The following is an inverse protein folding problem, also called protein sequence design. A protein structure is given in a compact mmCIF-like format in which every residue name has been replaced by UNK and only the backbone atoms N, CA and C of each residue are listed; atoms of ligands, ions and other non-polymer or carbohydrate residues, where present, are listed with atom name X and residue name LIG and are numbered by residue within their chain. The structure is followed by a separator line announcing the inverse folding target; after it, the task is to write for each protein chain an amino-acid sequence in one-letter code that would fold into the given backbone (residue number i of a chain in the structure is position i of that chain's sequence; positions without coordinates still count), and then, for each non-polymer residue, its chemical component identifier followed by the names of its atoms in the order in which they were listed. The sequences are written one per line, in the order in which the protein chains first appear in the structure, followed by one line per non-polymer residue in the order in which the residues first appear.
data_IF_134365345935
#
_entry.id   IF_134365345935
#
_cell.length_a   1.000
_cell.length_b   1.000
_cell.length_c   1.000
_cell.angle_alpha   90.00
_cell.angle_beta   90.00
_cell.angle_gamma   90.00
#
_symmetry.space_group_name_H-M   'P 1'
#
loop_
_entity.id
_entity.type
_entity.pdbx_description
1 polymer ?
#
# COMPACT_ATOMS: atom_id res chain seq x y z
N UNK A 1 -10.76 -7.90 -26.68
CA UNK A 1 -9.41 -9.12 -26.95
C UNK A 1 -10.87 -10.61 -26.52
N UNK A 2 -9.40 -11.25 -27.18
CA UNK A 2 -10.03 -12.78 -27.21
C UNK A 2 -9.85 -13.56 -25.64
N UNK A 3 -10.50 -14.34 -25.51
CA UNK A 3 -10.34 -14.93 -24.08
C UNK A 3 -9.07 -15.67 -24.00
N UNK A 4 -8.51 -16.21 -25.10
CA UNK A 4 -7.07 -16.86 -24.84
C UNK A 4 -6.21 -15.96 -24.24
N UNK A 5 -6.44 -14.69 -24.83
CA UNK A 5 -5.20 -13.55 -24.53
C UNK A 5 -5.25 -13.15 -23.12
N UNK A 6 -6.53 -12.97 -22.87
CA UNK A 6 -7.03 -12.52 -21.38
C UNK A 6 -6.37 -14.05 -20.18
N UNK A 7 -6.86 -14.63 -20.81
CA UNK A 7 -5.97 -16.07 -19.68
C UNK A 7 -4.52 -16.55 -19.51
N UNK A 8 -4.01 -16.02 -20.69
CA UNK A 8 -2.10 -16.29 -20.90
C UNK A 8 -2.09 -14.73 -19.93
N UNK A 9 -2.58 -13.53 -19.82
CA UNK A 9 -1.82 -12.55 -19.03
C UNK A 9 -2.51 -12.98 -17.46
N UNK A 10 -3.55 -13.97 -17.31
CA UNK A 10 -3.70 -14.23 -15.93
C UNK A 10 -2.90 -15.13 -15.11
N UNK A 11 -2.60 -16.15 -16.23
CA UNK A 11 -1.33 -16.80 -16.31
C UNK A 11 -0.05 -16.40 -15.76
N UNK A 12 0.45 -15.14 -16.13
CA UNK A 12 1.99 -14.33 -16.14
C UNK A 12 1.96 -13.89 -15.14
N UNK A 13 0.93 -13.41 -14.30
CA UNK A 13 1.16 -12.60 -13.49
C UNK A 13 0.30 -13.85 -11.95
N UNK A 14 1.72 -14.61 -11.58
CA UNK A 14 1.93 -15.11 -10.37
C UNK A 14 1.87 -14.00 -9.44
N UNK A 15 0.75 -14.03 -8.82
CA UNK A 15 0.56 -12.53 -7.20
C UNK A 15 1.29 -13.86 -6.27
N UNK A 16 2.56 -13.82 -5.96
CA UNK A 16 3.09 -14.24 -4.65
C UNK A 16 2.70 -13.70 -3.64
N UNK A 17 1.93 -14.24 -2.91
CA UNK A 17 1.66 -14.54 -1.22
C UNK A 17 0.52 -13.16 -0.47
N UNK A 18 -0.57 -13.34 -0.57
CA UNK A 18 -1.41 -13.15 0.50
C UNK A 18 -2.18 -14.48 0.94
N UNK A 19 -2.31 -14.62 1.87
CA UNK A 19 -3.55 -15.94 2.46
C UNK A 19 -4.86 -15.97 1.61
N UNK A 20 -5.40 -15.09 0.73
CA UNK A 20 -6.48 -15.17 -0.01
C UNK A 20 -6.47 -14.65 -1.43
N UNK A 21 -6.15 -15.80 -2.13
CA UNK A 21 -6.20 -15.81 -3.77
C UNK A 21 -6.76 -15.94 -4.51
N UNK A 22 -8.12 -15.54 -4.47
CA UNK A 22 -9.34 -15.64 -5.25
C UNK A 22 -8.26 -15.30 -6.63
N UNK A 23 -8.40 -15.92 -7.26
CA UNK A 23 -7.81 -16.01 -8.54
C UNK A 23 -8.94 -15.99 -9.46
N UNK A 24 -9.62 -14.84 -10.19
CA UNK A 24 -10.92 -14.92 -10.41
C UNK A 24 -10.64 -14.65 -11.72
N UNK A 25 -11.34 -15.68 -13.01
CA UNK A 25 -11.35 -15.96 -14.20
C UNK A 25 -12.36 -14.85 -15.14
N UNK A 26 -12.40 -13.87 -15.71
CA UNK A 26 -13.74 -13.24 -16.17
C UNK A 26 -13.57 -13.70 -17.37
N UNK A 27 -14.84 -14.43 -17.39
CA UNK A 27 -15.13 -14.70 -19.37
C UNK A 27 -16.11 -13.93 -19.93
N UNK A 28 -16.13 -13.35 -20.97
CA UNK A 28 -16.93 -12.50 -21.57
C UNK A 28 -17.88 -13.46 -22.23
N UNK A 29 -19.16 -13.30 -21.88
CA UNK A 29 -20.02 -14.29 -22.26
C UNK A 29 -20.62 -13.99 -23.99
N UNK A 30 -21.01 -12.70 -23.71
CA UNK A 30 -21.62 -12.08 -24.69
C UNK A 30 -21.02 -10.64 -24.67
N UNK A 31 -20.29 -9.95 -25.61
CA UNK A 31 -20.23 -8.59 -25.90
C UNK A 31 -20.70 -7.90 -25.74
N UNK A 32 -21.60 -7.85 -26.42
CA UNK A 32 -23.21 -6.81 -26.49
C UNK A 32 -24.26 -6.53 -25.09
N UNK A 33 -24.04 -7.39 -24.06
CA UNK A 33 -24.65 -7.76 -23.06
C UNK A 33 -24.07 -6.91 -21.78
N UNK A 34 -22.92 -6.72 -21.82
CA UNK A 34 -21.81 -6.41 -20.19
C UNK A 34 -22.10 -7.63 -19.81
N UNK A 35 -22.47 -8.95 -19.85
CA UNK A 35 -22.34 -9.99 -18.86
C UNK A 35 -21.39 -10.94 -18.68
N UNK A 36 -20.61 -11.15 -17.81
CA UNK A 36 -19.69 -11.66 -17.74
C UNK A 36 -19.40 -12.97 -16.57
N UNK A 37 -19.12 -13.80 -16.81
CA UNK A 37 -19.04 -15.15 -16.10
C UNK A 37 -17.13 -14.84 -15.34
N UNK A 38 -18.00 -15.07 -13.63
CA UNK A 38 -16.91 -15.45 -12.93
C UNK A 38 -16.12 -17.12 -12.50
N UNK A 39 -15.27 -17.32 -12.90
CA UNK A 39 -14.53 -18.91 -12.78
C UNK A 39 -13.36 -18.93 -11.69
N UNK A 40 -13.63 -19.60 -10.69
CA UNK A 40 -12.09 -19.95 -10.08
C UNK A 40 -11.19 -21.15 -10.67
N UNK A 41 -10.39 -20.38 -10.69
CA UNK A 41 -8.89 -20.99 -11.18
C UNK A 41 -8.23 -21.69 -10.41
N UNK A 42 -8.99 -23.31 -10.01
CA UNK A 42 -8.27 -23.92 -8.99
C UNK A 42 -6.96 -24.38 -9.37
N UNK A 43 -6.19 -24.97 -8.86
CA UNK A 43 -5.43 -25.54 -9.09
C UNK A 43 -5.57 -27.19 -9.77
N UNK A 44 -4.88 -27.66 -10.08
CA UNK A 44 -5.61 -28.85 -11.23
C UNK A 44 -6.63 -29.94 -11.42
N UNK A 45 -7.32 -29.44 -9.96
CA UNK A 45 -8.67 -30.64 -9.73
C UNK A 45 -9.43 -29.84 -9.13
N UNK A 46 -9.82 -28.69 -9.31
CA UNK A 46 -11.01 -27.90 -8.83
C UNK A 46 -11.88 -27.88 -9.58
N UNK A 47 -12.49 -28.64 -10.29
CA UNK A 47 -13.81 -28.19 -11.06
C UNK A 47 -14.65 -27.36 -10.43
N UNK A 48 -14.76 -26.40 -10.75
CA UNK A 48 -15.92 -24.40 -10.54
C UNK A 48 -16.95 -25.34 -11.22
N UNK A 49 -18.55 -25.92 -11.20
CA UNK A 49 -19.66 -26.40 -11.82
C UNK A 49 -19.99 -25.47 -11.70
N UNK A 50 -20.27 -23.98 -10.98
CA UNK A 50 -21.24 -23.15 -11.26
C UNK A 50 -20.27 -21.45 -11.31
N UNK A 51 -21.14 -21.28 -12.91
CA UNK A 51 -20.89 -19.81 -13.79
C UNK A 51 -21.39 -18.52 -13.32
N UNK A 52 -21.03 -17.76 -12.39
CA UNK A 52 -21.99 -16.73 -12.18
C UNK A 52 -22.27 -15.51 -12.80
N UNK A 53 -23.66 -14.95 -13.56
CA UNK A 53 -23.38 -13.99 -13.98
C UNK A 53 -22.98 -12.54 -13.14
N UNK A 54 -21.81 -12.09 -13.87
CA UNK A 54 -21.26 -10.23 -13.08
C UNK A 54 -22.00 -9.37 -13.72
N UNK A 55 -23.08 -8.29 -13.06
CA UNK A 55 -23.24 -7.39 -13.90
C UNK A 55 -22.80 -5.88 -13.15
N UNK A 56 -21.80 -5.23 -13.72
CA UNK A 56 -20.91 -4.40 -14.01
C UNK A 56 -19.93 -3.91 -15.17
N UNK A 57 -19.80 -3.16 -15.36
CA UNK A 57 -18.75 -1.83 -16.08
C UNK A 57 -17.54 -2.60 -16.31
N UNK A 58 -16.54 -3.53 -16.46
CA UNK A 58 -15.68 -3.06 -16.96
C UNK A 58 -15.22 -2.43 -18.02
N UNK A 59 -14.77 -1.96 -18.18
CA UNK A 59 -13.89 -1.03 -18.83
C UNK A 59 -12.67 -1.94 -19.73
N UNK A 60 -12.70 -1.63 -21.06
CA UNK A 60 -11.95 -2.55 -22.45
C UNK A 60 -10.63 -2.01 -22.08
N UNK A 61 -9.99 -1.31 -21.43
CA UNK A 61 -8.97 -0.62 -20.81
C UNK A 61 -8.12 -1.48 -19.86
N UNK A 62 -8.88 -2.30 -19.38
CA UNK A 62 -8.23 -2.83 -17.67
C UNK A 62 -7.98 -1.71 -16.72
N UNK A 63 -8.46 -0.98 -16.70
CA UNK A 63 -7.90 0.62 -15.73
C UNK A 63 -9.02 0.97 -14.72
N UNK A 64 -10.12 0.51 -14.80
CA UNK A 64 -11.27 1.03 -13.94
C UNK A 64 -12.12 0.23 -13.75
N UNK A 65 -12.19 -1.16 -12.90
CA UNK A 65 -13.21 -1.91 -12.40
C UNK A 65 -14.48 -1.06 -11.33
N UNK A 66 -15.56 -0.29 -11.52
CA UNK A 66 -16.37 0.00 -11.46
C UNK A 66 -16.44 -0.91 -10.28
N UNK A 67 -17.31 -0.59 -8.90
CA UNK A 67 -18.21 -1.45 -8.16
C UNK A 67 -18.39 -2.81 -8.56
N UNK A 68 -18.30 -4.18 -8.92
CA UNK A 68 -19.16 -5.18 -9.46
C UNK A 68 -19.60 -5.79 -8.08
N UNK A 69 -21.08 -6.37 -8.34
CA UNK A 69 -22.05 -6.92 -7.08
C UNK A 69 -21.43 -8.59 -7.71
N UNK A 70 -20.72 -9.36 -6.55
CA UNK A 70 -20.46 -10.73 -7.17
C UNK A 70 -21.80 -11.62 -6.33
N UNK A 71 -22.64 -12.76 -7.10
CA UNK A 71 -22.85 -13.68 -6.51
C UNK A 71 -22.23 -14.65 -6.62
N UNK A 72 -21.86 -14.87 -4.97
CA UNK A 72 -20.87 -16.05 -5.02
C UNK A 72 -21.64 -17.14 -3.76
N UNK A 73 -21.28 -18.61 -4.50
CA UNK A 73 -22.19 -19.85 -3.50
C UNK A 73 -21.45 -19.18 -2.34
N UNK A 74 -20.39 -19.07 -2.14
CA UNK A 74 -19.59 -19.19 -0.72
C UNK A 74 -17.91 -18.84 -0.53
N UNK A 75 -17.23 -18.68 0.54
CA UNK A 75 -16.04 -18.45 0.74
C UNK A 75 -15.61 -20.36 0.41
N UNK A 76 -14.38 -20.64 0.14
CA UNK A 76 -13.93 -21.80 0.17
C UNK A 76 -12.51 -22.00 0.61
N UNK A 77 -12.07 -22.85 1.75
CA UNK A 77 -10.81 -22.98 2.24
C UNK A 77 -10.20 -23.24 0.53
N UNK A 78 -8.88 -22.74 0.01
CA UNK A 78 -8.04 -23.00 -1.08
C UNK A 78 -7.51 -24.38 -1.08
N UNK A 79 -6.60 -25.09 0.23
CA UNK A 79 -6.16 -26.16 0.43
C UNK A 79 -7.22 -27.16 -0.08
N UNK A 80 -8.42 -27.32 1.33
CA UNK A 80 -9.10 -28.46 1.30
C UNK A 80 -10.60 -28.31 0.24
N UNK A 81 -11.02 -27.23 -0.20
CA UNK A 81 -11.76 -26.80 -1.10
C UNK A 81 -13.31 -26.90 -0.15
N UNK A 82 -13.30 -27.24 0.83
CA UNK A 82 -14.36 -27.37 1.85
C UNK A 82 -14.88 -25.70 1.88
N UNK A 83 -16.20 -25.47 1.87
CA UNK A 83 -17.20 -24.37 2.03
C UNK A 83 -17.00 -24.01 3.21
N UNK A 84 -16.22 -22.55 3.35
CA UNK A 84 -16.09 -21.99 5.24
C UNK A 84 -17.60 -20.98 5.18
N UNK A 85 -18.18 -21.14 3.96
CA UNK A 85 -19.08 -19.36 4.43
C UNK A 85 -20.07 -19.73 3.31
N UNK A 86 -21.54 -19.56 3.20
CA UNK A 86 -22.35 -18.95 2.20
C UNK A 86 -22.35 -17.58 2.10
N UNK A 87 -22.16 -17.20 0.83
CA UNK A 87 -22.49 -15.66 0.91
C UNK A 87 -23.61 -15.75 -0.73
N UNK A 88 -24.43 -14.54 -0.14
CA UNK A 88 -25.57 -14.23 -0.78
C UNK A 88 -24.89 -13.51 -1.67
N UNK A 89 -23.78 -12.19 -1.46
CA UNK A 89 -23.61 -11.05 -2.06
C UNK A 89 -21.86 -10.90 -1.46
N UNK A 90 -21.23 -10.58 -2.74
CA UNK A 90 -19.84 -10.05 -2.49
C UNK A 90 -19.39 -8.60 -3.63
N UNK A 91 -18.62 -8.07 -2.60
CA UNK A 91 -18.30 -6.68 -3.50
C UNK A 91 -16.83 -6.40 -3.74
N UNK A 92 -16.59 -6.80 -5.32
CA UNK A 92 -15.18 -6.56 -5.39
C UNK A 92 -15.15 -5.37 -5.83
N UNK A 93 -13.96 -4.84 -5.30
CA UNK A 93 -13.22 -3.70 -5.59
C UNK A 93 -12.39 -3.33 -6.65
N UNK A 94 -12.13 -2.31 -7.32
CA UNK A 94 -10.97 -1.82 -8.14
C UNK A 94 -9.57 -2.30 -7.17
N UNK A 95 -8.56 -2.81 -7.97
CA UNK A 95 -7.08 -3.26 -7.47
C UNK A 95 -6.56 -1.54 -7.57
N UNK A 96 -7.08 -0.56 -8.49
CA UNK A 96 -6.05 0.76 -8.59
C UNK A 96 -6.75 1.86 -7.97
N UNK A 97 -6.24 2.61 -6.73
CA UNK A 97 -6.64 4.15 -5.98
C UNK A 97 -6.88 5.09 -7.43
N UNK A 98 -8.48 5.78 -6.94
CA UNK A 98 -8.81 6.81 -7.14
C UNK A 98 -9.69 6.48 -8.74
N UNK A 99 -10.29 4.93 -8.67
CA UNK A 99 -11.24 4.55 -9.55
C UNK A 99 -12.52 5.76 -9.63
N UNK A 100 -12.65 6.16 -10.30
CA UNK A 100 -14.07 7.11 -10.18
C UNK A 100 -15.35 7.12 -11.20
N UNK A 101 -16.27 7.36 -11.19
CA UNK A 101 -17.11 7.67 -12.56
C UNK A 101 -16.93 8.80 -13.34
N UNK A 102 -16.84 8.53 -14.57
CA UNK A 102 -16.98 9.53 -15.55
C UNK A 102 -16.88 11.09 -15.47
N UNK A 103 -18.19 11.05 -14.38
CA UNK A 103 -19.23 12.22 -14.23
C UNK A 103 -17.77 13.09 -12.76
N UNK A 104 -17.25 12.32 -11.94
CA UNK A 104 -16.78 12.97 -11.06
C UNK A 104 -15.16 13.06 -11.51
N UNK A 105 -14.68 12.26 -12.75
CA UNK A 105 -13.40 12.75 -13.09
C UNK A 105 -13.32 14.04 -14.16
N UNK A 106 -14.34 14.01 -15.14
CA UNK A 106 -14.62 15.05 -15.98
C UNK A 106 -14.56 16.72 -14.83
N UNK A 107 -15.40 16.55 -13.25
CA UNK A 107 -15.32 17.34 -12.47
C UNK A 107 -13.97 17.73 -11.82
N UNK A 108 -13.01 16.59 -11.60
CA UNK A 108 -12.18 16.74 -10.88
C UNK A 108 -11.18 17.41 -12.19
N UNK A 109 -11.21 17.11 -13.51
CA UNK A 109 -10.14 17.58 -14.69
C UNK A 109 -10.62 19.33 -14.20
N UNK A 110 -11.77 19.96 -14.13
CA UNK A 110 -12.48 20.92 -14.36
C UNK A 110 -11.56 21.79 -13.54
N UNK A 111 -11.68 21.04 -12.16
CA UNK A 111 -10.85 22.18 -10.51
C UNK A 111 -9.52 21.99 -11.17
N UNK A 112 -9.19 21.05 -11.60
CA UNK A 112 -7.27 20.77 -11.85
C UNK A 112 -6.89 22.15 -12.78
N UNK A 113 -7.98 21.94 -13.73
CA UNK A 113 -7.17 23.26 -14.97
C UNK A 113 -7.53 24.31 -14.38
N UNK A 114 -8.58 24.94 -13.48
CA UNK A 114 -8.71 26.21 -12.88
C UNK A 114 -7.74 26.68 -12.01
N UNK A 115 -7.14 25.40 -11.14
CA UNK A 115 -5.95 25.61 -9.72
C UNK A 115 -4.91 25.70 -10.96
N UNK A 116 -4.47 24.67 -12.18
CA UNK A 116 -2.96 25.33 -12.65
C UNK A 116 -3.48 26.64 -13.82
N UNK A 117 -4.82 27.44 -13.86
CA UNK A 117 -4.38 28.53 -14.47
C UNK A 117 -3.87 29.45 -13.13
N UNK A 118 -4.95 29.75 -12.45
CA UNK A 118 -4.46 30.32 -10.81
C UNK A 118 -2.98 29.98 -10.78
N UNK A 119 -2.02 28.88 -10.80
CA UNK A 119 -0.75 28.84 -10.24
C UNK A 119 0.53 29.06 -11.32
N UNK A 120 -0.32 29.14 -13.02
CA UNK A 120 0.95 29.86 -13.85
C UNK A 120 0.72 31.60 -13.60
N UNK A 121 -0.75 31.95 -13.70
CA UNK A 121 -0.47 33.34 -13.58
C UNK A 121 -0.03 33.87 -12.32
N UNK A 122 0.19 32.90 -11.26
CA UNK A 122 1.43 33.32 -10.29
C UNK A 122 2.95 33.69 -10.36
N UNK A 123 3.21 32.09 -10.88
CA UNK A 123 4.60 32.18 -11.37
C UNK A 123 5.00 32.50 -12.40
N UNK A 124 3.83 33.63 -13.42
CA UNK A 124 4.06 34.72 -14.18
C UNK A 124 4.84 35.77 -13.23
N UNK A 125 3.94 36.16 -12.85
CA UNK A 125 3.73 37.22 -12.01
C UNK A 125 4.96 37.39 -11.09
N UNK A 126 5.69 36.03 -10.42
CA UNK A 126 6.87 36.04 -9.74
C UNK A 126 7.99 35.60 -10.41
N UNK A 127 7.85 36.13 -11.63
CA UNK A 127 9.12 36.06 -12.66
C UNK A 127 9.49 34.36 -12.72
N UNK A 128 9.13 32.74 -12.37
CA UNK A 128 9.52 32.15 -12.56
C UNK A 128 8.55 31.34 -13.86
N UNK A 129 8.90 31.70 -14.93
CA UNK A 129 8.76 31.15 -15.90
C UNK A 129 9.41 29.95 -16.43
N UNK A 130 10.16 29.24 -15.84
CA UNK A 130 10.60 27.95 -15.68
C UNK A 130 9.76 26.58 -14.95
N UNK A 131 9.21 27.32 -14.17
CA UNK A 131 8.10 26.31 -13.32
C UNK A 131 6.76 26.67 -14.13
N UNK A 132 6.96 27.89 -14.54
CA UNK A 132 4.95 28.12 -15.02
C UNK A 132 5.23 26.44 -16.19
N UNK A 133 6.45 26.85 -17.01
CA UNK A 133 6.68 26.02 -18.13
C UNK A 133 6.39 24.42 -17.64
N UNK A 134 7.02 24.14 -16.34
CA UNK A 134 7.26 23.06 -16.65
C UNK A 134 5.52 22.51 -15.78
N UNK A 135 5.32 23.17 -14.81
CA UNK A 135 3.96 22.86 -14.39
C UNK A 135 2.98 22.52 -15.65
N UNK A 136 2.83 23.60 -16.51
CA UNK A 136 2.00 23.87 -17.31
C UNK A 136 2.16 22.50 -18.45
N UNK A 137 2.88 21.87 -19.07
CA UNK A 137 3.82 20.95 -19.47
C UNK A 137 2.98 19.38 -18.33
N UNK A 138 3.67 19.30 -17.54
CA UNK A 138 3.11 17.73 -16.87
C UNK A 138 1.18 17.66 -16.41
N UNK A 139 0.92 19.24 -16.39
CA UNK A 139 -0.25 18.95 -15.98
C UNK A 139 -1.35 18.78 -16.85
N UNK A 140 -1.01 19.32 -18.14
CA UNK A 140 -1.48 19.10 -19.53
C UNK A 140 -1.62 17.73 -20.22
N UNK A 141 0.00 17.01 -19.82
CA UNK A 141 -0.27 15.96 -20.03
C UNK A 141 -0.90 14.88 -19.22
N UNK A 142 -0.64 15.35 -17.67
CA UNK A 142 -1.30 14.03 -17.03
C UNK A 142 -3.28 14.30 -17.35
N UNK A 143 -3.59 15.49 -17.77
CA UNK A 143 -5.23 16.09 -17.72
C UNK A 143 -5.11 14.95 -19.19
N UNK A 144 -4.64 15.22 -20.49
CA UNK A 144 -4.99 14.21 -21.92
C UNK A 144 -5.03 12.81 -21.08
N UNK A 145 -4.09 11.94 -20.22
CA UNK A 145 -4.15 10.65 -19.87
C UNK A 145 -5.13 10.58 -19.50
N UNK A 146 -6.09 11.41 -18.24
CA UNK A 146 -6.93 11.17 -17.71
C UNK A 146 -8.15 11.02 -18.60
N UNK A 147 -8.09 12.07 -19.18
CA UNK A 147 -9.43 12.11 -20.31
C UNK A 147 -9.20 10.66 -21.09
N UNK A 148 -8.63 10.16 -21.90
CA UNK A 148 -8.54 9.22 -22.74
C UNK A 148 -8.36 8.04 -22.18
N UNK A 149 -7.96 8.01 -20.76
CA UNK A 149 -8.10 6.47 -20.50
C UNK A 149 -8.03 6.62 -18.65
N UNK A 150 -8.46 7.27 -18.16
CA UNK A 150 -9.13 7.56 -16.91
C UNK A 150 -8.54 7.39 -15.56
N UNK A 151 -7.07 7.64 -16.04
CA UNK A 151 -5.75 7.47 -15.26
C UNK A 151 -4.39 8.34 -16.12
N UNK A 152 -3.66 9.03 -14.83
CA UNK A 152 -2.40 9.30 -15.15
C UNK A 152 -0.99 8.68 -14.35
N UNK A 153 -0.41 8.45 -14.50
CA UNK A 153 0.98 8.30 -13.75
C UNK A 153 1.30 9.51 -12.43
N UNK A 154 1.22 8.98 -11.08
CA UNK A 154 0.96 9.96 -9.70
C UNK A 154 -0.33 10.61 -9.31
N UNK A 155 -1.85 9.92 -9.96
CA UNK A 155 -3.01 10.11 -9.72
C UNK A 155 -3.22 10.65 -8.68
N UNK A 156 -2.28 10.02 -7.59
CA UNK A 156 -2.63 10.68 -6.33
C UNK A 156 -2.45 11.98 -6.03
N UNK A 157 -1.33 12.91 -6.88
CA UNK A 157 -1.34 13.95 -6.66
C UNK A 157 -2.41 15.25 -6.70
N UNK A 158 -3.37 14.36 -7.72
CA UNK A 158 -4.98 14.88 -7.77
C UNK A 158 -5.89 14.71 -7.00
N UNK A 159 -5.70 13.82 -5.87
CA UNK A 159 -6.41 13.16 -4.92
C UNK A 159 -7.61 13.97 -4.27
N UNK A 160 -7.09 15.47 -3.88
CA UNK A 160 -8.11 16.50 -3.61
C UNK A 160 -9.17 16.89 -4.52
N UNK A 161 -8.76 17.03 -5.83
CA UNK A 161 -9.94 17.15 -6.56
C UNK A 161 -10.56 16.31 -7.05
N UNK A 162 -10.03 15.34 -7.39
CA UNK A 162 -11.27 13.73 -7.93
C UNK A 162 -11.53 13.63 -6.31
N UNK A 163 -11.75 13.63 -5.43
CA UNK A 163 -12.34 13.00 -4.16
C UNK A 163 -13.60 14.50 -3.89
N UNK A 164 -12.89 15.45 -4.46
CA UNK A 164 -13.64 16.77 -4.29
C UNK A 164 -13.52 17.67 -2.91
N UNK A 165 -12.47 17.24 -1.85
CA UNK A 165 -12.11 17.64 -0.82
C UNK A 165 -11.42 19.30 -0.91
N UNK A 166 -11.82 19.87 -0.16
CA UNK A 166 -11.13 21.67 0.29
C UNK A 166 -10.08 21.38 0.47
N UNK A 167 -9.23 22.43 0.31
CA UNK A 167 -8.14 23.06 0.64
C UNK A 167 -8.08 22.65 2.05
N UNK A 168 -6.46 21.87 2.20
CA UNK A 168 -5.93 21.23 3.36
C UNK A 168 -6.85 20.31 4.69
N UNK A 169 -8.00 19.85 3.62
CA UNK A 169 -8.99 18.39 4.50
C UNK A 169 -8.04 17.80 4.47
N UNK A 170 -8.58 16.42 5.09
CA UNK A 170 -7.67 15.72 5.38
C UNK A 170 -7.81 14.07 4.56
N UNK A 171 -7.53 13.23 3.94
CA UNK A 171 -7.45 12.62 2.77
C UNK A 171 -8.06 10.99 3.65
N UNK A 172 -9.21 10.04 2.91
CA UNK A 172 -9.74 9.63 3.15
C UNK A 172 -8.50 8.05 3.62
N UNK A 173 -8.20 7.29 4.74
CA UNK A 173 -7.26 6.49 5.40
C UNK A 173 -8.00 5.04 5.38
N UNK A 174 -7.24 4.18 5.76
CA UNK A 174 -7.88 2.34 6.22
C UNK A 174 -8.09 3.16 7.79
N UNK A 175 -7.94 3.67 8.21
CA UNK A 175 -8.93 3.96 9.77
C UNK A 175 -10.57 4.32 9.67
N UNK A 176 -11.03 4.74 8.10
CA UNK A 176 -12.00 5.31 7.31
C UNK A 176 -13.12 4.17 7.33
N UNK A 177 -12.26 3.02 6.75
CA UNK A 177 -13.18 1.80 6.56
C UNK A 177 -13.62 0.61 7.64
N UNK A 178 -13.23 0.83 8.97
CA UNK A 178 -13.84 0.13 10.10
C UNK A 178 -15.15 0.69 10.65
N UNK A 179 -15.67 -0.24 11.64
CA UNK A 179 -16.40 0.43 12.24
C UNK A 179 -15.95 1.29 12.90
N UNK A 180 -17.48 2.21 13.64
CA UNK A 180 -16.71 3.39 14.96
C UNK A 180 -16.35 2.80 16.29
N UNK A 181 -16.38 1.41 16.61
CA UNK A 181 -16.09 0.86 17.69
C UNK A 181 -14.57 -0.13 17.83
N UNK A 182 -14.06 -0.07 16.62
CA UNK A 182 -13.07 -1.17 16.39
C UNK A 182 -11.91 -0.33 17.60
N UNK A 183 -11.19 -1.66 17.98
CA UNK A 183 -9.71 -1.38 18.61
C UNK A 183 -8.87 -1.29 18.33
N UNK A 184 -7.69 -0.26 18.33
CA UNK A 184 -6.69 -0.34 17.70
C UNK A 184 -5.86 -0.66 18.22
N UNK A 185 -4.61 -1.25 18.20
CA UNK A 185 -3.37 -2.42 18.60
C UNK A 185 -1.97 -1.62 17.91
N UNK A 186 -1.52 -1.08 18.47
CA UNK A 186 0.22 -0.11 18.65
C UNK A 186 1.11 -0.89 19.15
N UNK A 187 1.60 -1.96 18.16
CA UNK A 187 3.06 -2.72 18.29
C UNK A 187 4.17 -1.66 18.46
N UNK A 188 5.10 -2.05 19.05
CA UNK A 188 6.21 -1.04 19.38
C UNK A 188 5.85 0.54 19.50
N UNK A 189 5.05 0.61 20.09
CA UNK A 189 4.66 2.19 20.36
C UNK A 189 5.48 3.00 20.50
N UNK A 190 6.59 2.87 21.60
CA UNK A 190 7.47 3.72 21.85
C UNK A 190 8.49 3.63 20.51
N UNK A 191 8.14 3.17 19.60
CA UNK A 191 8.79 3.54 17.75
C UNK A 191 7.83 4.54 16.96
N UNK A 192 6.48 3.80 17.02
CA UNK A 192 5.54 4.02 16.03
C UNK A 192 4.82 5.22 16.61
N UNK A 193 4.45 5.63 17.71
CA UNK A 193 4.16 7.18 18.30
C UNK A 193 4.88 7.92 17.53
N UNK A 194 6.47 8.35 17.78
CA UNK A 194 7.07 9.25 17.39
C UNK A 194 6.93 9.06 15.93
N UNK A 195 7.02 8.61 15.12
CA UNK A 195 6.95 8.08 13.50
C UNK A 195 5.47 8.83 13.28
N UNK A 196 4.38 8.30 13.56
CA UNK A 196 3.06 8.84 13.57
C UNK A 196 2.98 10.96 13.66
N UNK A 197 3.78 11.30 14.52
CA UNK A 197 3.87 12.70 15.00
C UNK A 197 4.75 13.20 13.93
N UNK A 198 6.01 12.70 13.42
CA UNK A 198 6.62 13.11 11.83
C UNK A 198 6.15 12.65 10.91
N UNK A 199 5.40 11.79 10.43
CA UNK A 199 5.35 11.76 9.01
C UNK A 199 4.41 12.91 8.45
N UNK A 200 3.76 13.54 8.95
CA UNK A 200 2.91 15.10 8.26
C UNK A 200 4.27 15.99 8.13
N UNK A 201 4.75 16.14 8.98
CA UNK A 201 5.97 17.33 8.74
C UNK A 201 6.94 16.82 7.73
N UNK A 202 7.38 15.96 7.67
CA UNK A 202 8.36 15.14 6.47
C UNK A 202 8.00 15.63 5.35
N UNK A 203 6.42 14.87 4.49
CA UNK A 203 5.77 14.75 3.61
C UNK A 203 5.51 16.21 3.19
N UNK A 204 5.06 17.14 4.26
CA UNK A 204 4.61 18.20 3.81
C UNK A 204 5.72 19.51 3.23
N UNK A 205 6.99 19.03 4.12
CA UNK A 205 8.60 19.99 3.66
C UNK A 205 9.06 19.39 2.07
N UNK A 206 8.34 17.74 1.80
CA UNK A 206 8.99 17.66 0.33
C UNK A 206 8.00 18.07 -0.64
N UNK A 207 6.32 18.29 -0.16
CA UNK A 207 5.61 18.88 -1.25
C UNK A 207 5.96 20.24 -1.32
N UNK A 208 6.04 20.72 -0.08
CA UNK A 208 6.18 22.47 -0.56
C UNK A 208 7.44 22.58 -1.69
N UNK A 209 8.42 21.74 -1.23
CA UNK A 209 9.78 22.21 -2.33
C UNK A 209 9.19 21.61 -3.88
N UNK A 210 8.41 20.86 -4.02
CA UNK A 210 8.36 20.18 -5.54
C UNK A 210 7.34 21.30 -5.73
N UNK A 211 6.34 21.17 -4.75
CA UNK A 211 5.32 22.82 -5.39
C UNK A 211 5.82 23.86 -6.18
N UNK A 212 7.10 24.97 -4.74
CA UNK A 212 7.33 25.74 -5.23
C UNK A 212 8.18 25.68 -6.79
N UNK A 213 8.37 24.67 -7.26
CA UNK A 213 9.36 24.27 -8.30
C UNK A 213 8.83 23.84 -9.40
N UNK A 214 7.17 24.02 -9.26
CA UNK A 214 6.77 23.88 -10.28
C UNK A 214 6.47 22.20 -10.92
N UNK A 215 6.73 21.50 -9.95
CA UNK A 215 6.61 19.86 -10.24
C UNK A 215 5.40 19.26 -10.17
N UNK A 216 4.29 20.03 -9.26
CA UNK A 216 3.45 20.06 -8.47
C UNK A 216 2.41 21.09 -8.08
N UNK A 217 1.06 21.09 -8.48
CA UNK A 217 -0.66 21.68 -8.17
C UNK A 217 0.37 21.77 -6.94
N UNK A 218 -0.46 22.95 -6.38
CA UNK A 218 -0.81 23.16 -4.28
C UNK A 218 -1.68 22.13 -4.25
N UNK A 219 -2.47 21.65 -4.46
CA UNK A 219 -3.44 20.76 -4.18
C UNK A 219 -2.95 19.15 -4.09
N UNK A 220 -1.56 19.07 -4.98
CA UNK A 220 -1.05 17.59 -4.23
C UNK A 220 -0.92 17.91 -2.81
N UNK A 221 -0.30 18.91 -1.78
CA UNK A 221 -0.26 18.70 -0.58
C UNK A 221 -1.23 18.41 -0.26
N UNK A 222 -2.32 17.97 -0.08
CA UNK A 222 -3.83 17.51 0.23
C UNK A 222 -3.74 15.54 0.30
N UNK A 223 -2.58 15.66 -0.51
CA UNK A 223 -2.76 13.66 -0.85
C UNK A 223 -1.61 13.27 0.40
N UNK A 224 -1.45 13.69 1.86
CA UNK A 224 -1.01 13.39 2.91
C UNK A 224 -1.28 12.72 4.11
N UNK A 225 -0.06 12.22 4.56
CA UNK A 225 -0.68 11.58 6.11
C UNK A 225 -1.52 12.16 6.48
N UNK A 226 -2.09 11.04 7.50
CA UNK A 226 -3.10 12.05 8.61
C UNK A 226 -1.71 12.93 9.70
N UNK A 227 -2.40 14.20 10.16
CA UNK A 227 -1.96 14.87 11.40
C UNK A 227 -2.05 14.35 12.31
N UNK A 228 -1.20 14.43 13.86
CA UNK A 228 -1.29 13.24 14.62
C UNK A 228 -2.42 13.63 15.38
N UNK A 229 -3.25 14.84 15.70
CA UNK A 229 -3.81 15.01 15.93
C UNK A 229 -5.51 14.26 15.36
N UNK A 230 -5.40 14.24 14.00
CA UNK A 230 -6.59 14.11 12.90
C UNK A 230 -6.87 12.02 12.98
N UNK A 231 -5.34 11.37 13.62
CA UNK A 231 -5.13 10.31 13.76
C UNK A 231 -5.95 9.94 15.06
N UNK A 232 -5.78 10.59 16.10
CA UNK A 232 -5.65 10.39 17.32
C UNK A 232 -7.69 10.41 17.52
N UNK A 233 -7.81 11.48 17.11
CA UNK A 233 -9.60 11.58 16.63
C UNK A 233 -9.80 10.34 16.09
N UNK A 234 -9.41 9.72 15.47
CA UNK A 234 -9.74 8.33 14.27
C UNK A 234 -9.34 7.41 15.09
N UNK A 235 -8.50 7.04 15.61
CA UNK A 235 -7.93 5.96 16.09
C UNK A 235 -8.83 4.99 17.22
N UNK A 236 -9.63 5.91 18.01
CA UNK A 236 -10.69 5.36 18.91
C UNK A 236 -10.17 4.88 20.26
N UNK A 237 -10.83 3.38 20.86
CA UNK A 237 -9.67 3.01 21.77
C UNK A 237 -8.56 2.28 21.66
N UNK A 238 -7.63 2.32 22.15
CA UNK A 238 -5.90 1.56 21.71
C UNK A 238 -5.45 1.61 22.86
N UNK A 239 -5.06 -0.09 22.73
CA UNK A 239 -3.85 -0.56 23.02
C UNK A 239 -2.33 0.01 22.72
N UNK A 240 -1.72 0.54 23.69
CA UNK A 240 0.13 0.34 23.05
C UNK A 240 0.41 -1.21 23.94
N UNK A 241 1.57 -1.90 22.64
CA UNK A 241 2.52 -2.57 23.30
C UNK A 241 3.80 -2.24 22.79
N UNK A 242 4.28 -2.38 23.94
CA UNK A 242 6.03 -2.19 24.00
C UNK A 242 6.68 -2.73 25.57
N UNK A 243 7.86 -3.01 25.32
CA UNK A 243 8.57 -3.06 26.48
C UNK A 243 9.81 -2.33 27.24
N UNK A 244 9.38 -0.98 26.23
CA UNK A 244 10.10 0.08 26.75
C UNK A 244 9.08 1.34 26.39
N UNK A 245 7.57 1.74 27.16
CA UNK A 245 6.54 2.70 26.87
C UNK A 245 7.29 4.16 27.16
N UNK A 246 7.12 4.83 25.73
CA UNK A 246 7.17 6.53 25.72
C UNK A 246 6.88 7.24 26.48
N UNK A 247 7.17 8.14 26.82
CA UNK A 247 6.55 9.60 27.45
C UNK A 247 4.94 9.93 27.28
N UNK A 248 4.84 9.53 26.05
CA UNK A 248 3.41 10.31 25.64
C UNK A 248 2.27 8.62 25.84
N UNK A 249 2.67 7.89 25.93
CA UNK A 249 1.69 6.48 25.78
C UNK A 249 1.58 6.63 27.90
N UNK A 250 2.78 6.97 28.24
CA UNK A 250 2.50 6.95 29.56
C UNK A 250 1.39 8.31 30.23
N UNK A 251 1.47 8.67 29.68
CA UNK A 251 0.58 10.30 30.08
C UNK A 251 -0.64 9.84 29.61
N UNK A 252 -0.81 9.75 28.45
CA UNK A 252 -2.36 9.02 27.99
C UNK A 252 -3.11 7.82 28.08
N UNK A 253 -2.45 6.64 28.64
CA UNK A 253 -3.26 4.94 28.97
C UNK A 253 -3.64 5.65 30.54
N UNK A 254 -5.15 5.53 30.44
CA UNK A 254 -5.45 4.87 31.57
C UNK A 254 -4.90 4.33 32.53
N UNK A 255 -5.25 2.59 32.02
CA UNK A 255 -4.33 2.10 32.97
C UNK A 255 -2.50 1.65 32.27
N UNK A 256 -1.58 0.70 33.18
CA UNK A 256 -0.60 0.29 32.40
C UNK A 256 -0.56 -1.22 33.01
N UNK A 257 -0.22 -1.71 32.35
CA UNK A 257 -0.39 -3.60 33.18
C UNK A 257 1.02 -4.10 32.62
N UNK A 258 1.63 -4.55 32.98
CA UNK A 258 3.01 -5.38 33.16
C UNK A 258 2.85 -7.02 33.05
N UNK A 259 3.47 -7.31 31.46
CA UNK A 259 3.58 -8.98 31.16
C UNK A 259 5.21 -9.26 31.58
N UNK A 260 5.06 -9.84 32.69
CA UNK A 260 6.32 -10.01 33.39
C UNK A 260 7.12 -11.71 32.82
N UNK A 261 6.12 -12.41 32.96
CA UNK A 261 6.05 -13.85 32.49
C UNK A 261 6.13 -14.26 30.75
N UNK A 262 6.88 -14.36 30.62
CA UNK A 262 7.38 -15.48 29.08
C UNK A 262 7.05 -16.45 28.97
N UNK A 263 5.64 -16.81 29.41
CA UNK A 263 5.09 -18.04 28.95
C UNK A 263 5.52 -19.15 27.65
N UNK A 264 6.46 -18.80 26.95
CA UNK A 264 7.39 -19.70 25.49
C UNK A 264 8.37 -20.31 26.48
N UNK A 265 9.44 -20.16 27.44
CA UNK A 265 9.91 -20.55 28.37
C UNK A 265 11.57 -20.52 27.70
N UNK A 266 11.35 -19.42 26.79
CA UNK A 266 12.42 -19.29 25.80
C UNK A 266 13.65 -18.15 26.51
N UNK A 267 14.66 -18.77 26.95
CA UNK A 267 15.42 -17.61 27.50
C UNK A 267 15.92 -16.76 27.29
N UNK A 268 16.13 -15.20 27.16
CA UNK A 268 17.16 -14.58 26.21
C UNK A 268 18.64 -14.83 25.74
N UNK A 269 19.13 -14.65 24.54
CA UNK A 269 20.15 -15.09 24.05
C UNK A 269 21.15 -14.58 25.16
N UNK A 270 22.43 -15.31 25.12
CA UNK A 270 23.43 -14.68 25.51
C UNK A 270 24.37 -13.82 24.73
N UNK A 271 24.38 -12.95 25.23
CA UNK A 271 25.32 -11.90 24.82
C UNK A 271 26.86 -11.53 24.80
N UNK A 272 27.94 -12.04 23.73
CA UNK A 272 29.20 -11.76 23.45
C UNK A 272 29.22 -10.43 22.98
N UNK A 273 30.15 -9.33 23.48
CA UNK A 273 30.75 -8.63 23.13
C UNK A 273 32.06 -8.16 22.60
N UNK A 274 32.71 -8.04 21.23
CA UNK A 274 33.66 -8.41 21.08
C UNK A 274 34.37 -7.31 20.36
N UNK A 275 35.80 -7.11 20.31
CA UNK A 275 36.09 -5.90 19.51
C UNK A 275 35.82 -5.86 18.01
N UNK A 276 35.96 -4.40 17.82
CA UNK A 276 35.52 -4.18 16.38
C UNK A 276 36.63 -4.33 15.27
N UNK A 277 38.30 -4.64 15.67
CA UNK A 277 39.45 -4.46 15.40
C UNK A 277 39.21 -6.69 14.73
N UNK A 278 39.24 -6.96 13.35
CA UNK A 278 39.37 -8.06 12.95
C UNK A 278 38.04 -8.61 13.32
N UNK A 279 36.71 -7.96 13.29
CA UNK A 279 35.48 -8.79 13.32
C UNK A 279 35.03 -9.41 12.25
N UNK A 280 35.91 -9.37 11.00
CA UNK A 280 35.00 -9.64 9.79
C UNK A 280 36.00 -11.23 9.58
N UNK A 281 37.32 -11.49 10.15
CA UNK A 281 37.68 -12.67 10.13
C UNK A 281 36.67 -13.62 11.84
N UNK A 282 36.83 -13.25 13.02
CA UNK A 282 35.89 -13.57 13.67
C UNK A 282 34.33 -14.01 13.20
N UNK A 283 33.67 -13.12 12.73
CA UNK A 283 32.31 -13.71 12.17
C UNK A 283 32.31 -14.61 11.23
N UNK A 284 33.37 -14.55 10.10
CA UNK A 284 33.72 -16.02 9.46
C UNK A 284 33.89 -17.29 10.22
N UNK A 285 34.80 -16.98 10.96
CA UNK A 285 35.11 -18.52 11.77
C UNK A 285 33.88 -18.87 12.60
N UNK A 286 32.79 -17.88 13.13
CA UNK A 286 31.66 -18.23 14.13
C UNK A 286 30.98 -18.64 13.19
N UNK A 287 30.78 -18.39 11.67
CA UNK A 287 29.50 -19.04 10.58
C UNK A 287 29.88 -20.22 10.22
N UNK A 288 31.14 -20.47 10.44
CA UNK A 288 31.92 -21.87 9.83
C UNK A 288 31.35 -22.62 11.01
N UNK A 289 31.75 -22.08 12.54
CA UNK A 289 31.36 -23.32 13.38
C UNK A 289 29.76 -23.72 13.52
N UNK A 290 29.02 -22.73 13.37
CA UNK A 290 27.71 -22.80 13.42
C UNK A 290 27.27 -23.58 12.13
N UNK A 291 28.11 -23.40 11.07
CA UNK A 291 27.21 -24.03 9.79
C UNK A 291 27.61 -25.71 9.97
N UNK A 292 28.87 -25.89 10.38
CA UNK A 292 29.26 -27.37 11.18
C UNK A 292 28.18 -27.58 12.22
N UNK A 293 27.59 -27.26 13.05
CA UNK A 293 26.53 -27.57 13.63
C UNK A 293 25.07 -27.60 12.95
N UNK A 294 24.79 -27.53 12.12
CA UNK A 294 23.70 -27.21 11.22
C UNK A 294 23.05 -26.14 11.87
N UNK A 295 23.24 -25.19 12.43
CA UNK A 295 22.78 -23.96 12.41
C UNK A 295 22.89 -23.28 11.58
N UNK A 296 21.86 -22.01 11.55
CA UNK A 296 21.75 -20.73 10.64
C UNK A 296 22.11 -19.55 11.73
N UNK A 297 23.19 -18.50 11.04
CA UNK A 297 22.37 -17.36 11.62
C UNK A 297 22.61 -15.87 10.76
N UNK A 298 22.35 -14.92 11.71
CA UNK A 298 21.43 -13.65 10.77
C UNK A 298 22.93 -12.74 11.53
N UNK A 299 23.65 -11.84 10.24
CA UNK A 299 23.61 -11.02 10.25
C UNK A 299 23.28 -10.02 9.84
N UNK A 300 23.72 -8.56 10.98
CA UNK A 300 22.58 -7.15 10.72
C UNK A 300 24.04 -6.47 10.67
N UNK A 301 23.16 -5.49 9.85
CA UNK A 301 24.85 -4.42 9.72
C UNK A 301 24.31 -2.93 10.12
N UNK A 302 24.83 -1.80 9.85
CA UNK A 302 24.40 -0.52 9.90
C UNK A 302 23.56 0.35 9.14
N UNK A 303 24.23 -0.37 8.08
CA UNK A 303 23.49 0.10 6.57
C UNK A 303 23.24 -0.88 5.63
N UNK A 304 22.57 -0.82 4.33
CA UNK A 304 22.13 -1.68 3.46
C UNK A 304 23.45 -1.82 2.42
N UNK A 305 24.33 -0.66 2.51
CA UNK A 305 25.79 -0.61 1.88
C UNK A 305 26.50 -1.71 2.54
N UNK A 306 26.70 -1.97 3.74
CA UNK A 306 27.16 -2.66 4.37
C UNK A 306 27.02 -4.16 4.34
N UNK A 307 25.35 -4.30 4.37
CA UNK A 307 25.13 -5.61 3.89
C UNK A 307 25.25 -6.04 2.82
N UNK A 308 25.19 -5.41 2.01
CA UNK A 308 25.75 -5.69 0.27
C UNK A 308 27.32 -6.38 0.60
N UNK A 309 27.88 -5.40 1.04
CA UNK A 309 29.39 -5.45 0.75
C UNK A 309 30.04 -6.81 1.60
N UNK A 310 29.39 -6.78 2.79
CA UNK A 310 29.77 -8.22 3.53
C UNK A 310 28.84 -9.68 2.60
N UNK A 311 27.92 -9.19 2.07
CA UNK A 311 27.14 -10.89 1.58
C UNK A 311 28.43 -11.10 0.41
N UNK A 312 28.57 -10.01 -0.52
CA UNK A 312 29.93 -10.16 -1.89
C UNK A 312 31.01 -10.57 -1.04
N UNK A 313 31.53 -10.69 0.02
CA UNK A 313 32.99 -11.01 0.76
C UNK A 313 32.31 -12.47 1.17
N UNK A 314 31.23 -12.27 2.03
CA UNK A 314 31.26 -14.11 2.17
C UNK A 314 30.94 -14.78 0.99
N UNK A 315 29.84 -14.57 0.21
CA UNK A 315 29.83 -15.40 -1.27
C UNK A 315 31.53 -15.81 -2.05
N UNK A 316 31.94 -15.20 -1.64
CA UNK A 316 33.78 -14.85 -2.26
C UNK A 316 34.63 -15.89 -1.16
N UNK A 317 34.26 -16.06 -0.32
CA UNK A 317 34.91 -17.03 0.77
C UNK A 317 34.09 -18.35 1.16
N UNK A 318 32.97 -18.71 0.21
CA UNK A 318 32.57 -19.72 0.24
C UNK A 318 31.64 -19.85 1.17
N UNK A 319 30.58 -19.13 1.57
CA UNK A 319 29.95 -19.35 3.08
C UNK A 319 28.31 -19.26 1.82
N UNK A 320 27.61 -19.88 2.07
CA UNK A 320 26.29 -19.77 1.01
C UNK A 320 25.49 -18.82 1.86
N UNK A 321 25.23 -17.41 1.54
CA UNK A 321 24.48 -16.18 1.80
C UNK A 321 23.33 -16.16 1.03
#
# INVERSE_FOLDING_TARGET
MQGAQLRQMLEQRRLRSLDLVVTVALEVLEPDTNTFAIRRLGTENAIVQDVFPVVGYVYQNGLAASVSRLFLNGVFDPLTGDRIQQLDEFVLFPATHYATSDERMNAAIGRIEDELQQRLAWFEKEGKLLEAQRLRMRTQYDLENMREMGFCNGIENYSGPIDGRGPGEPPNTLLDFFPRDYLTIIDESHVSIPQLHGQYEGDRSRKATLIDHGFRLPSAADNRPLRFEEWAERAGQTIFLSATPGPWEREHSGQIVEQVVRPTGLVDPQVVIKPTKGQIDDLLAQINERVVAGDRVLVTTLTKKMAEDLTDYLLEMGVRV
#
